data_IF_960818296728
#
_entry.id   IF_960818296728
#
_cell.length_a   1.000
_cell.length_b   1.000
_cell.length_c   1.000
_cell.angle_alpha   90.00
_cell.angle_beta   90.00
_cell.angle_gamma   90.00
#
_symmetry.space_group_name_H-M   'P 1'
#
loop_
_entity.id
_entity.type
_entity.pdbx_description
1 polymer ?
#
# COMPACT_ATOMS: atom_id res chain seq x y z
N UNK A 1 0.34 7.73 7.19
CA UNK A 1 -0.77 6.83 6.67
C UNK A 1 -1.19 6.16 7.22
N UNK A 2 -3.13 5.78 7.32
CA UNK A 2 -3.29 4.73 8.25
C UNK A 2 -4.27 3.75 7.40
N UNK A 3 -4.13 2.50 7.76
CA UNK A 3 -4.55 1.66 7.14
C UNK A 3 -5.65 0.32 7.77
N UNK A 4 -6.72 0.48 7.30
CA UNK A 4 -7.80 -0.27 7.65
C UNK A 4 -8.07 -1.51 6.57
N UNK A 5 -7.69 -3.04 6.74
CA UNK A 5 -7.92 -4.29 6.08
C UNK A 5 -8.69 -4.94 6.69
N UNK A 6 -9.53 -5.71 6.28
CA UNK A 6 -10.30 -6.85 6.15
C UNK A 6 -10.35 -7.72 4.73
N UNK A 7 -9.74 -9.04 5.00
CA UNK A 7 -9.45 -9.87 3.75
C UNK A 7 -10.52 -10.51 3.25
N UNK A 8 -11.00 -10.86 2.05
CA UNK A 8 -10.34 -10.60 1.37
C UNK A 8 -10.52 -9.40 -0.15
N UNK A 9 -11.71 -8.15 0.88
CA UNK A 9 -12.18 -7.49 -0.06
C UNK A 9 -12.41 -6.42 0.42
N UNK A 10 -12.17 -6.21 1.43
CA UNK A 10 -12.64 -4.51 2.61
C UNK A 10 -10.78 -4.01 2.62
N UNK A 11 -10.71 -2.78 2.17
CA UNK A 11 -9.73 -2.08 2.34
C UNK A 11 -10.08 -0.55 2.57
N UNK A 12 -9.30 0.15 3.75
CA UNK A 12 -9.63 1.82 3.60
C UNK A 12 -8.00 2.23 4.07
N UNK A 13 -7.79 3.06 3.12
CA UNK A 13 -6.63 3.66 3.49
C UNK A 13 -6.54 5.49 3.59
N UNK A 14 -6.00 5.65 4.26
CA UNK A 14 -5.89 7.31 4.77
C UNK A 14 -4.20 7.96 4.76
N UNK A 15 -3.64 8.75 3.80
CA UNK A 15 -2.58 8.87 3.76
C UNK A 15 -2.49 10.28 3.69
N UNK A 16 -1.65 11.29 3.93
CA UNK A 16 -1.66 12.64 4.84
C UNK A 16 -0.02 13.06 4.23
N UNK A 17 0.20 13.45 3.25
CA UNK A 17 1.33 14.00 2.45
C UNK A 17 1.49 15.64 2.43
N UNK A 18 2.22 15.99 2.08
CA UNK A 18 2.98 17.82 1.64
C UNK A 18 1.66 18.49 0.70
N UNK A 19 1.39 17.40 -0.12
CA UNK A 19 0.22 17.68 -1.09
C UNK A 19 -1.23 17.60 -0.49
N UNK A 20 -1.34 17.26 0.72
CA UNK A 20 -2.94 17.16 1.46
C UNK A 20 -3.24 15.70 1.56
N UNK A 21 -4.59 15.12 1.36
CA UNK A 21 -4.64 13.85 2.02
C UNK A 21 -5.80 13.29 0.77
N UNK A 22 -5.49 11.94 1.11
CA UNK A 22 -6.33 11.11 -0.40
C UNK A 22 -6.79 9.95 0.88
N UNK A 23 -8.17 9.67 0.18
CA UNK A 23 -8.26 8.31 0.47
C UNK A 23 -8.55 7.18 -0.67
N UNK A 24 -8.40 6.13 -0.21
CA UNK A 24 -8.74 5.04 -1.35
C UNK A 24 -9.75 3.97 -0.18
N UNK A 25 -10.39 4.06 -0.94
CA UNK A 25 -11.41 2.76 0.00
C UNK A 25 -11.83 1.79 -1.19
N UNK A 26 -11.73 0.62 -0.59
CA UNK A 26 -12.75 -0.89 -1.44
C UNK A 26 -13.85 -1.08 -0.54
N UNK A 27 -14.74 -1.42 -0.81
CA UNK A 27 -15.99 -2.00 -0.52
C UNK A 27 -16.05 -3.47 -0.68
N UNK A 28 -15.77 -4.14 -1.93
CA UNK A 28 -16.12 -4.84 -2.32
C UNK A 28 -16.35 -5.35 -3.60
N UNK A 29 -16.91 -3.99 -4.30
CA UNK A 29 -18.10 -3.72 -5.28
C UNK A 29 -17.28 -2.13 -6.34
N UNK A 30 -16.48 -1.34 -5.41
CA UNK A 30 -15.97 -0.46 -6.07
C UNK A 30 -14.72 0.40 -4.91
N UNK A 31 -13.79 0.74 -5.90
CA UNK A 31 -12.60 1.76 -5.56
C UNK A 31 -13.17 2.70 -4.94
N UNK A 32 -12.89 3.44 -4.33
CA UNK A 32 -13.33 5.40 -4.19
C UNK A 32 -12.23 5.80 -3.84
N UNK A 33 -11.56 7.00 -5.05
CA UNK A 33 -10.47 7.61 -4.80
C UNK A 33 -10.50 8.80 -4.56
N UNK A 34 -10.46 9.85 -3.29
CA UNK A 34 -10.56 11.00 -2.86
C UNK A 34 -9.22 11.97 -3.03
N UNK A 35 -9.57 12.86 -3.17
CA UNK A 35 -7.93 13.87 -2.81
C UNK A 35 -8.45 15.20 -2.20
N UNK A 36 -8.31 15.82 -0.77
CA UNK A 36 -8.84 16.76 -0.29
C UNK A 36 -8.40 18.02 -0.94
N UNK A 37 -7.06 18.38 -1.29
CA UNK A 37 -6.60 19.31 -1.69
C UNK A 37 -7.33 19.56 -2.95
N UNK A 38 -7.45 18.57 -3.72
CA UNK A 38 -8.60 19.02 -5.09
C UNK A 38 -9.71 18.96 -4.99
N UNK A 39 -10.16 18.91 -4.00
CA UNK A 39 -11.70 18.45 -3.72
C UNK A 39 -12.66 17.47 -4.69
N UNK A 40 -11.32 16.32 -4.86
CA UNK A 40 -11.92 15.72 -6.55
C UNK A 40 -12.05 13.94 -5.61
N UNK A 41 -13.02 13.45 -6.42
CA UNK A 41 -12.97 12.05 -6.44
C UNK A 41 -13.48 11.50 -7.42
N UNK A 42 -13.40 9.84 -7.35
CA UNK A 42 -13.44 8.49 -8.41
C UNK A 42 -13.82 7.55 -7.74
N UNK A 43 -15.00 7.05 -8.41
CA UNK A 43 -15.38 5.47 -7.89
C UNK A 43 -15.43 4.65 -9.42
N UNK A 44 -14.85 3.48 -9.35
CA UNK A 44 -14.38 2.76 -10.16
C UNK A 44 -15.07 1.70 -10.06
N UNK A 45 -15.75 0.91 -10.51
CA UNK A 45 -16.37 -0.58 -10.50
C UNK A 45 -14.95 -1.60 -10.03
N UNK A 46 -15.23 -2.50 -8.52
CA UNK A 46 -14.09 -3.39 -9.28
C UNK A 46 -14.96 -4.80 -8.24
N UNK A 47 -14.21 -5.63 -8.60
CA UNK A 47 -14.66 -6.60 -7.99
C UNK A 47 -13.17 -7.57 -7.72
N UNK A 48 -13.50 -9.17 -6.80
CA UNK A 48 -12.51 -9.64 -6.50
C UNK A 48 -11.83 -9.08 -5.08
N UNK A 49 -10.79 -9.63 -4.84
CA UNK A 49 -9.84 -9.33 -4.13
C UNK A 49 -9.20 -8.27 -3.38
N UNK A 50 -8.43 -7.62 -2.61
CA UNK A 50 -7.96 -5.91 -2.35
C UNK A 50 -6.77 -6.11 -4.00
N UNK A 51 -5.96 -6.98 -3.80
CA UNK A 51 -4.98 -6.75 -4.91
C UNK A 51 -5.61 -6.42 -6.31
N UNK A 52 -6.46 -7.53 -6.63
CA UNK A 52 -7.14 -7.23 -8.00
C UNK A 52 -8.34 -5.75 -7.89
N UNK A 53 -8.87 -5.22 -7.13
CA UNK A 53 -9.35 -3.83 -7.12
C UNK A 53 -8.33 -3.13 -7.05
N UNK A 54 -6.85 -2.89 -6.33
CA UNK A 54 -6.20 -2.01 -6.45
C UNK A 54 -5.72 -1.98 -8.29
N UNK A 55 -5.86 -3.20 -8.64
CA UNK A 55 -5.29 -2.74 -9.93
C UNK A 55 -6.33 -2.23 -10.99
N UNK A 56 -7.41 -2.04 -10.38
CA UNK A 56 -8.45 -0.97 -11.61
C UNK A 56 -7.98 0.40 -11.34
N UNK A 57 -7.27 0.67 -10.37
CA UNK A 57 -6.55 2.05 -10.45
C UNK A 57 -5.33 2.26 -10.15
N UNK A 58 -4.72 1.44 -10.47
CA UNK A 58 -3.42 1.65 -11.07
C UNK A 58 -2.61 2.56 -11.84
N UNK A 59 -3.75 3.01 -12.33
CA UNK A 59 -3.23 4.39 -13.38
C UNK A 59 -3.23 5.97 -12.39
N UNK A 60 -3.83 5.86 -11.76
CA UNK A 60 -3.98 6.70 -10.01
C UNK A 60 -2.91 7.00 -9.23
N UNK A 61 -2.60 5.52 -9.08
CA UNK A 61 -1.21 5.59 -8.26
C UNK A 61 -0.24 4.07 -8.30
N UNK A 62 0.01 4.21 -9.93
CA UNK A 62 0.79 2.90 -10.32
C UNK A 62 1.87 2.45 -9.32
N UNK A 63 2.52 3.31 -8.28
CA UNK A 63 3.53 2.41 -7.08
C UNK A 63 2.94 1.93 -5.52
N UNK A 64 2.41 1.18 -5.27
CA UNK A 64 2.19 0.96 -4.11
C UNK A 64 2.31 -0.73 -3.58
N UNK A 65 3.82 -0.15 -3.36
CA UNK A 65 4.49 -1.22 -3.41
C UNK A 65 3.98 -2.20 -1.51
N UNK A 66 2.94 -1.89 -1.27
CA UNK A 66 2.60 -2.70 -0.13
C UNK A 66 1.06 -3.61 -0.28
N UNK A 67 1.14 -3.80 -2.11
CA UNK A 67 -0.29 -4.52 -1.95
C UNK A 67 0.34 -5.87 -1.78
N UNK A 68 0.99 -6.50 -1.15
CA UNK A 68 1.73 -7.69 -1.43
C UNK A 68 1.25 -8.06 0.23
N UNK A 69 1.35 -7.41 0.80
CA UNK A 69 0.62 -7.74 2.61
C UNK A 69 -0.87 -7.95 2.68
N UNK A 70 -1.63 -7.32 0.85
CA UNK A 70 -2.77 -7.36 1.48
C UNK A 70 -3.71 -8.56 0.78
N UNK A 71 -2.83 -9.70 -0.15
CA UNK A 71 -2.84 -10.78 -0.73
C UNK A 71 -3.13 -12.11 0.23
N UNK A 72 -4.13 -13.06 -0.19
CA UNK A 72 -4.30 -14.00 0.90
C UNK A 72 -2.96 -14.74 1.09
N UNK A 73 -1.65 -15.08 0.65
CA UNK A 73 -1.03 -15.53 1.10
C UNK A 73 0.34 -14.22 0.66
N UNK A 74 0.38 -13.33 1.77
CA UNK A 74 1.53 -12.45 1.85
C UNK A 74 3.05 -12.90 1.39
N UNK A 75 3.27 -14.40 2.46
CA UNK A 75 4.45 -14.89 2.02
C UNK A 75 5.04 -15.24 0.77
N UNK A 76 3.87 -16.06 -0.03
CA UNK A 76 4.38 -16.05 -1.07
C UNK A 76 4.12 -15.24 -2.08
N UNK A 77 3.35 -14.33 -2.16
CA UNK A 77 3.42 -12.75 -2.70
C UNK A 77 4.79 -12.24 -2.93
N UNK A 78 5.45 -12.07 -1.48
CA UNK A 78 6.62 -11.30 -1.37
C UNK A 78 7.65 -12.13 -1.60
N UNK A 79 7.76 -13.69 -1.95
CA UNK A 79 9.01 -14.26 -2.01
C UNK A 79 8.43 -14.74 -4.00
N UNK A 80 7.65 -14.29 -4.34
CA UNK A 80 7.01 -14.57 -6.13
C UNK A 80 8.72 -13.85 -6.72
N UNK A 81 9.34 -14.47 -7.52
CA UNK A 81 10.33 -14.06 -8.18
C UNK A 81 11.44 -14.08 -7.26
N UNK A 82 11.61 -14.13 -6.05
CA UNK A 82 13.14 -14.02 -5.52
C UNK A 82 13.90 -15.11 -5.74
N UNK A 83 15.16 -14.34 -5.82
CA UNK A 83 16.51 -15.19 -6.30
C UNK A 83 17.79 -15.37 -5.85
N UNK A 84 17.10 -14.56 -4.69
CA UNK A 84 18.00 -14.94 -3.29
C UNK A 84 17.68 -13.89 -2.25
N UNK A 85 18.04 -14.48 -1.12
CA UNK A 85 17.59 -14.20 0.14
C UNK A 85 18.03 -14.74 1.79
N UNK A 86 18.50 -13.79 2.60
CA UNK A 86 18.93 -14.47 3.51
C UNK A 86 18.53 -13.05 4.78
N UNK A 87 19.22 -13.56 6.45
CA UNK A 87 19.04 -12.48 7.12
C UNK A 87 20.20 -12.18 7.47
N UNK A 88 20.19 -10.95 7.40
CA UNK A 88 21.55 -9.85 7.62
C UNK A 88 21.71 -9.89 9.00
N UNK A 89 20.35 -10.10 9.84
CA UNK A 89 20.72 -9.71 11.25
C UNK A 89 19.32 -9.29 12.09
N UNK A 90 20.25 -9.04 12.95
CA UNK A 90 18.69 -8.46 14.28
C UNK A 90 19.34 -7.17 14.33
N UNK A 91 18.30 -6.09 14.50
CA UNK A 91 18.10 -4.66 14.95
C UNK A 91 16.94 -4.42 15.67
N UNK A 92 17.08 -3.09 15.99
CA UNK A 92 15.98 -3.08 16.68
C UNK A 92 15.53 -1.60 15.85
N UNK A 93 13.89 -2.20 15.50
CA UNK A 93 13.33 -0.63 15.16
C UNK A 93 12.30 0.06 16.26
N UNK A 94 12.38 1.31 15.66
CA UNK A 94 11.40 1.91 17.19
C UNK A 94 11.35 1.50 18.61
N UNK A 95 12.86 0.85 19.03
CA UNK A 95 12.64 0.03 20.64
C UNK A 95 12.31 -1.63 19.93
N UNK A 96 11.93 -2.26 19.20
CA UNK A 96 10.98 -3.62 19.29
C UNK A 96 12.12 -4.33 18.08
N UNK A 97 12.44 -5.45 18.96
CA UNK A 97 13.68 -5.99 18.19
C UNK A 97 13.07 -6.97 16.73
N UNK A 98 14.06 -6.67 15.60
CA UNK A 98 13.10 -6.93 14.67
C UNK A 98 14.38 -8.44 14.05
N UNK A 99 14.24 -9.34 13.26
CA UNK A 99 15.42 -9.92 12.29
C UNK A 99 14.80 -8.78 10.77
N UNK A 100 16.52 -8.69 10.85
CA UNK A 100 16.40 -7.88 9.45
C UNK A 100 16.90 -9.23 8.35
N UNK A 101 15.87 -9.03 7.36
CA UNK A 101 15.80 -10.28 6.13
C UNK A 101 16.07 -9.10 4.96
N UNK A 102 16.61 -9.84 3.70
CA UNK A 102 17.10 -8.55 2.50
C UNK A 102 16.98 -10.27 1.77
N UNK A 103 15.69 -9.40 0.52
CA UNK A 103 15.68 -10.80 -0.72
C UNK A 103 15.70 -9.91 -1.78
N UNK A 104 16.51 -10.30 -2.54
CA UNK A 104 16.48 -9.95 -4.32
C UNK A 104 15.90 -10.39 -5.27
N UNK A 105 14.59 -9.51 -6.40
CA UNK A 105 14.47 -10.52 -7.16
C UNK A 105 14.39 -10.53 -8.58
N UNK A 106 14.22 -10.68 -9.09
CA UNK A 106 13.95 -11.25 -10.74
C UNK A 106 13.55 -9.28 -11.03
N UNK A 107 14.01 -8.60 -11.93
CA UNK A 107 13.67 -7.44 -12.57
C UNK A 107 14.27 -5.98 -11.89
N UNK A 108 15.51 -6.35 -11.15
CA UNK A 108 15.95 -5.64 -10.49
C UNK A 108 15.61 -5.04 -8.92
N UNK A 109 14.91 -5.43 -8.47
CA UNK A 109 14.11 -5.34 -7.27
C UNK A 109 14.87 -6.00 -5.94
N UNK A 110 15.20 -5.07 -5.11
CA UNK A 110 15.57 -5.28 -3.82
C UNK A 110 14.74 -5.18 -2.62
N UNK A 111 14.49 -6.20 -2.09
CA UNK A 111 13.76 -6.18 -1.01
C UNK A 111 14.48 -6.06 0.42
N UNK A 112 14.59 -5.15 1.48
CA UNK A 112 14.82 -5.31 3.01
C UNK A 112 13.57 -4.73 4.49
N UNK A 113 13.18 -5.80 4.38
CA UNK A 113 12.44 -6.27 5.51
C UNK A 113 12.75 -6.74 7.43
N UNK A 114 11.98 -5.35 8.04
CA UNK A 114 12.06 -5.93 9.61
C UNK A 114 10.98 -6.38 9.81
N UNK A 115 10.70 -7.76 10.53
CA UNK A 115 9.82 -8.43 11.07
C UNK A 115 9.99 -8.66 12.45
N UNK A 116 8.93 -8.23 13.75
CA UNK A 116 9.44 -9.31 15.37
C UNK A 116 10.00 -10.31 15.34
N UNK A 117 10.64 -10.52 15.90
CA UNK A 117 11.56 -11.64 16.27
C UNK A 117 10.72 -12.62 17.59
N UNK A 118 9.51 -12.66 16.94
CA UNK A 118 8.78 -13.79 17.31
C UNK A 118 7.95 -14.41 17.05
N UNK A 119 7.03 -15.61 16.68
CA UNK A 119 6.09 -16.26 15.97
C UNK A 119 5.13 -15.09 15.30
N UNK A 120 4.57 -13.82 15.83
CA UNK A 120 3.32 -13.11 14.90
C UNK A 120 4.04 -12.57 13.88
N UNK A 121 6.03 -12.47 13.52
CA UNK A 121 6.79 -12.06 12.46
C UNK A 121 6.15 -10.41 12.40
N UNK A 122 5.23 -9.76 12.73
CA UNK A 122 5.16 -8.32 12.68
C UNK A 122 5.82 -7.66 11.60
N UNK A 123 5.62 -6.86 10.83
CA UNK A 123 6.44 -6.07 9.70
C UNK A 123 6.86 -4.98 10.44
N UNK A 124 7.75 -4.20 11.07
CA UNK A 124 8.21 -2.68 11.23
C UNK A 124 8.37 -1.87 10.36
N UNK A 125 9.28 -2.45 9.28
CA UNK A 125 9.70 -1.73 8.13
C UNK A 125 10.23 -2.21 7.39
N UNK A 126 9.87 -1.88 5.84
CA UNK A 126 10.06 -2.46 4.49
C UNK A 126 10.81 -1.10 3.62
N UNK A 127 11.60 -1.40 3.01
CA UNK A 127 12.76 -0.84 1.73
C UNK A 127 12.67 -1.36 0.97
N UNK A 128 12.10 -1.12 -0.58
CA UNK A 128 12.20 -1.48 -1.42
C UNK A 128 12.91 -0.61 -2.63
N UNK A 129 14.22 -1.31 -3.19
CA UNK A 129 15.41 -0.48 -3.82
C UNK A 129 14.81 -1.13 -5.59
N UNK A 130 14.98 -0.11 -6.08
CA UNK A 130 14.72 -0.42 -7.76
C UNK A 130 16.26 -0.04 -8.62
N UNK A 131 16.90 -1.20 -8.76
CA UNK A 131 18.38 -1.40 -9.23
C UNK A 131 18.38 -0.88 -10.24
N UNK A 132 17.28 -1.07 -10.79
CA UNK A 132 17.44 -0.88 -12.63
C UNK A 132 16.73 0.66 -12.81
N UNK A 133 16.45 1.41 -12.35
CA UNK A 133 15.94 2.75 -12.48
C UNK A 133 17.33 4.25 -11.96
N UNK A 134 17.70 5.16 -12.79
CA UNK A 134 18.51 5.12 -12.89
C UNK A 134 18.93 6.53 -11.15
N UNK A 135 19.58 6.36 -10.87
CA UNK A 135 19.63 6.81 -9.27
C UNK A 135 19.17 5.58 -8.36
N UNK A 136 19.00 4.77 -8.34
CA UNK A 136 18.43 3.37 -7.51
C UNK A 136 17.45 3.93 -6.30
N UNK A 137 16.25 4.69 -6.77
CA UNK A 137 15.31 5.42 -5.75
C UNK A 137 15.31 3.93 -4.57
N UNK A 138 14.54 4.61 -3.63
CA UNK A 138 13.94 3.71 -2.51
C UNK A 138 12.48 4.25 -2.02
N UNK A 139 11.92 3.23 -2.08
CA UNK A 139 10.52 2.81 -0.91
C UNK A 139 10.81 2.63 0.09
N UNK A 140 10.56 3.48 1.29
CA UNK A 140 10.37 3.30 2.91
C UNK A 140 9.06 3.21 3.26
N UNK A 141 9.17 2.44 3.60
CA UNK A 141 8.08 2.44 4.85
C UNK A 141 7.89 1.73 6.28
N UNK A 142 7.45 2.52 7.40
CA UNK A 142 7.44 2.20 8.57
C UNK A 142 6.71 1.98 9.13
N UNK A 143 6.06 0.98 9.84
CA UNK A 143 4.64 0.38 10.11
C UNK A 143 4.89 0.47 11.67
N UNK A 144 3.82 0.64 12.24
CA UNK A 144 3.40 0.70 13.88
C UNK A 144 2.42 0.78 14.25
N UNK A 145 1.62 0.94 15.11
CA UNK A 145 0.26 0.48 15.62
C UNK A 145 -0.14 -0.53 15.20
N UNK A 146 0.04 -1.53 15.43
CA UNK A 146 -0.58 -2.34 14.54
C UNK A 146 -1.86 -3.17 15.29
N UNK A 147 -2.79 -3.26 14.93
CA UNK A 147 -3.67 -3.91 15.62
C UNK A 147 -4.32 -5.13 14.76
N UNK A 148 -4.17 -6.48 15.15
CA UNK A 148 -4.58 -7.59 14.51
C UNK A 148 -5.67 -8.37 15.12
N UNK A 149 -6.28 -8.03 16.14
CA UNK A 149 -7.65 -7.82 16.65
C UNK A 149 -8.56 -6.92 16.51
N UNK A 150 -8.81 -6.08 15.90
CA UNK A 150 -9.89 -5.05 15.15
C UNK A 150 -10.23 -6.33 13.99
N UNK A 151 -11.68 -5.67 14.34
CA UNK A 151 -12.56 -5.96 13.82
C UNK A 151 -13.64 -4.92 13.29
N UNK A 152 -13.01 -4.19 12.07
CA UNK A 152 -13.84 -3.40 11.80
C UNK A 152 -14.83 -3.40 11.44
N UNK A 153 -15.79 -2.63 11.06
CA UNK A 153 -17.29 -2.42 10.43
C UNK A 153 -17.66 -2.13 9.24
N UNK A 154 -18.32 -2.17 8.79
CA UNK A 154 -18.64 -1.97 7.12
C UNK A 154 -18.51 -0.51 6.91
N UNK A 155 -18.91 0.15 7.96
CA UNK A 155 -18.89 1.77 7.76
C UNK A 155 -17.53 2.51 7.55
N UNK A 156 -16.58 1.62 8.13
CA UNK A 156 -14.92 1.98 7.73
C UNK A 156 -14.49 1.88 6.14
N UNK A 157 -15.27 0.87 5.80
CA UNK A 157 -15.34 0.67 4.14
C UNK A 157 -16.28 1.13 3.27
N UNK A 158 -17.04 2.24 3.64
CA UNK A 158 -18.11 3.24 3.06
C UNK A 158 -17.26 4.69 2.72
N UNK A 159 -17.39 4.75 1.27
CA UNK A 159 -16.73 5.77 1.16
C UNK A 159 -17.73 7.28 1.60
N UNK A 160 -17.74 7.93 1.34
CA UNK A 160 -18.78 9.30 1.70
C UNK A 160 -17.61 10.53 0.88
N UNK A 161 -18.32 11.08 -0.41
CA UNK A 161 -17.79 12.06 -0.59
C UNK A 161 -18.20 13.13 0.26
N UNK A 162 -16.43 14.19 0.14
CA UNK A 162 -16.64 14.95 1.05
C UNK A 162 -17.79 15.94 0.40
N UNK A 163 -17.72 16.75 1.02
CA UNK A 163 -18.77 18.19 1.02
C UNK A 163 -18.11 18.88 -0.56
N UNK A 164 -19.32 19.02 -0.98
CA UNK A 164 -19.26 20.22 -2.58
C UNK A 164 -17.43 19.56 -3.05
N UNK A 165 -16.93 17.62 -3.08
CA UNK A 165 -16.51 17.05 -4.20
C UNK A 165 -17.05 17.27 -4.95
N UNK A 166 -15.87 17.23 -6.51
CA UNK A 166 -16.35 16.87 -7.57
C UNK A 166 -16.22 15.54 -7.89
N UNK A 167 -16.79 14.83 -8.71
CA UNK A 167 -16.89 13.55 -9.19
C UNK A 167 -16.24 13.73 -10.57
N UNK A 168 -15.01 13.09 -11.01
CA UNK A 168 -14.44 13.26 -12.30
C UNK A 168 -13.87 11.60 -12.62
N UNK A 169 -13.85 11.61 -14.04
CA UNK A 169 -13.78 10.07 -14.60
C UNK A 169 -11.91 9.88 -14.52
N UNK A 170 -11.65 8.23 -14.55
CA UNK A 170 -10.53 7.85 -14.13
C UNK A 170 -9.50 8.76 -15.20
N UNK A 171 -10.34 8.74 -16.59
CA UNK A 171 -8.87 8.97 -17.56
C UNK A 171 -8.49 10.83 -17.38
N UNK A 172 -9.27 11.41 -16.50
CA UNK A 172 -9.08 12.62 -16.56
C UNK A 172 -7.90 12.81 -15.38
N UNK A 173 -8.24 11.86 -14.25
CA UNK A 173 -7.35 12.05 -12.97
C UNK A 173 -5.50 11.42 -13.50
N UNK A 174 -5.43 10.88 -14.36
CA UNK A 174 -4.42 10.97 -14.98
C UNK A 174 -3.54 11.84 -15.53
N UNK A 175 -4.37 12.58 -16.52
CA UNK A 175 -4.29 14.27 -17.28
C UNK A 175 -3.40 15.36 -16.10
N UNK A 176 -3.42 15.53 -14.85
CA UNK A 176 -3.31 16.39 -13.83
C UNK A 176 -1.91 16.29 -13.44
N UNK A 177 -1.49 15.08 -13.55
CA UNK A 177 0.40 14.78 -13.32
C UNK A 177 1.72 15.04 -14.30
N UNK A 178 1.36 16.01 -15.62
CA UNK A 178 2.20 15.71 -16.76
C UNK A 178 2.20 17.42 -16.64
N UNK A 179 1.94 18.53 -15.93
CA UNK A 179 1.43 19.84 -16.40
C UNK A 179 2.94 20.81 -15.69
N UNK A 180 3.90 20.03 -14.86
CA UNK A 180 5.03 20.45 -13.91
C UNK A 180 6.21 20.15 -14.34
N UNK A 181 6.99 20.43 -15.86
CA UNK A 181 7.94 20.71 -15.77
C UNK A 181 8.62 22.38 -15.77
#
# INVERSE_FOLDING_TARGET
>A
MNVVARRPDRLAAHVTGDDGSHDLIYDGKSVAVSSSNRNEYVVVPATGDIPSALETVEELNPDFPLVDFFTEAPDKSFLSGVTAGWQVGTNKVDGVECRHLFFSQRGGIDLELWVEKNDAAIPHRLVVTYRMVPGQPNFIAEFGNWNATLHPSEAEFTFQPPADAKTIELGQAVGAGEEQE
#
